data_IF_176953095544
#
_entry.id   IF_176953095544
#
_cell.length_a   1.000
_cell.length_b   1.000
_cell.length_c   1.000
_cell.angle_alpha   90.00
_cell.angle_beta   90.00
_cell.angle_gamma   90.00
#
_symmetry.space_group_name_H-M   'P 1'
#
loop_
_entity.id
_entity.type
_entity.pdbx_description
1 polymer ?
#
# COMPACT_ATOMS: atom_id res chain seq x y z
N UNK A 1 -52.52 9.18 -32.58
CA UNK A 1 -52.90 9.24 -30.90
C UNK A 1 -51.83 8.33 -30.58
N UNK A 2 -50.36 8.70 -30.01
CA UNK A 2 -50.68 8.65 -28.74
C UNK A 2 -50.88 8.37 -27.45
N UNK A 3 -50.00 7.62 -26.83
CA UNK A 3 -48.95 7.85 -25.67
C UNK A 3 -48.23 6.18 -25.29
N UNK A 4 -47.11 5.96 -25.56
CA UNK A 4 -45.72 6.57 -24.49
C UNK A 4 -46.11 5.88 -23.06
N UNK A 5 -44.80 5.31 -22.67
CA UNK A 5 -44.89 4.45 -21.19
C UNK A 5 -43.21 4.22 -21.18
N UNK A 6 -41.99 4.87 -20.99
CA UNK A 6 -41.24 4.73 -20.97
C UNK A 6 -40.46 3.13 -19.54
N UNK A 7 -38.80 3.45 -19.87
CA UNK A 7 -38.68 2.18 -18.69
C UNK A 7 -37.67 2.61 -17.29
N UNK A 8 -38.03 2.37 -16.66
CA UNK A 8 -37.76 2.59 -15.06
C UNK A 8 -35.72 2.80 -14.78
N UNK A 9 -35.24 3.77 -14.49
CA UNK A 9 -33.81 3.87 -14.22
C UNK A 9 -33.48 2.98 -13.00
N UNK A 10 -32.63 2.36 -13.49
CA UNK A 10 -31.47 1.78 -12.15
C UNK A 10 -30.96 2.64 -11.51
N UNK A 11 -30.79 2.32 -9.63
CA UNK A 11 -30.04 3.06 -8.92
C UNK A 11 -28.84 2.48 -8.72
N UNK A 12 -28.25 3.77 -8.69
CA UNK A 12 -26.54 3.40 -8.82
C UNK A 12 -26.23 3.97 -7.32
N UNK A 13 -25.50 3.18 -6.24
CA UNK A 13 -25.02 2.97 -5.29
C UNK A 13 -23.90 3.70 -5.41
N UNK A 14 -23.51 5.40 -5.27
CA UNK A 14 -22.50 5.89 -4.59
C UNK A 14 -22.51 6.22 -3.06
N UNK A 15 -21.37 5.64 -2.68
CA UNK A 15 -20.88 6.00 -1.68
C UNK A 15 -19.50 6.89 -1.69
N UNK A 16 -20.08 8.17 -1.11
CA UNK A 16 -18.99 9.43 -0.93
C UNK A 16 -18.36 9.29 0.35
N UNK A 17 -17.14 8.97 0.80
CA UNK A 17 -16.72 9.56 1.62
C UNK A 17 -16.33 10.73 2.20
N UNK A 18 -17.15 11.36 2.98
CA UNK A 18 -16.57 12.83 3.44
C UNK A 18 -15.84 12.55 5.02
N UNK A 19 -15.17 13.07 5.21
CA UNK A 19 -14.15 13.54 6.70
C UNK A 19 -13.75 14.68 6.68
N UNK A 20 -13.79 15.01 7.61
CA UNK A 20 -13.22 16.88 7.98
C UNK A 20 -12.33 17.40 8.56
N UNK A 21 -11.45 17.39 8.18
CA UNK A 21 -9.83 17.58 9.07
C UNK A 21 -8.93 18.55 8.66
N UNK A 22 -9.03 19.80 9.45
CA UNK A 22 -8.50 21.31 9.35
C UNK A 22 -7.35 21.45 10.58
N UNK A 23 -6.47 22.39 10.15
CA UNK A 23 -5.51 23.08 11.03
C UNK A 23 -4.76 22.08 12.11
N UNK A 24 -3.37 22.37 12.48
CA UNK A 24 -2.32 22.97 12.24
C UNK A 24 -1.61 22.55 12.82
N UNK A 25 0.19 22.25 12.04
CA UNK A 25 1.55 22.62 12.28
C UNK A 25 2.10 22.67 13.65
N UNK A 26 3.21 22.50 13.76
CA UNK A 26 4.80 22.53 13.57
C UNK A 26 6.14 22.23 13.80
N UNK A 27 7.11 21.52 13.44
CA UNK A 27 8.52 21.86 12.80
C UNK A 27 9.06 20.87 13.93
N UNK A 28 10.45 19.89 13.30
CA UNK A 28 11.53 19.66 13.50
C UNK A 28 12.63 19.17 12.02
N UNK A 29 13.76 19.72 12.01
CA UNK A 29 14.74 19.79 10.92
C UNK A 29 15.85 18.20 10.68
N UNK A 30 16.19 18.00 10.03
CA UNK A 30 17.05 16.72 9.19
C UNK A 30 18.57 16.79 10.72
N UNK A 31 18.14 15.32 10.95
CA UNK A 31 19.01 14.42 11.43
C UNK A 31 20.13 13.74 10.15
N UNK A 32 21.44 13.70 10.55
CA UNK A 32 22.32 13.39 9.65
C UNK A 32 22.27 11.76 9.44
N UNK A 33 22.67 10.86 8.55
CA UNK A 33 22.85 9.76 8.51
C UNK A 33 24.41 9.09 8.99
N UNK A 34 25.06 7.81 9.48
CA UNK A 34 25.97 7.07 10.29
C UNK A 34 26.73 6.59 8.58
N UNK A 35 28.05 6.41 8.52
CA UNK A 35 29.38 6.08 7.79
C UNK A 35 29.09 4.74 8.33
N UNK A 36 29.77 4.15 7.03
CA UNK A 36 29.76 2.40 7.03
C UNK A 36 31.38 2.27 7.55
N UNK A 37 31.48 1.17 7.97
CA UNK A 37 32.99 0.40 8.75
C UNK A 37 32.73 -1.24 8.40
N UNK A 38 33.55 -1.40 7.65
CA UNK A 38 33.63 -2.74 7.12
C UNK A 38 33.93 -4.29 8.08
N UNK A 39 33.83 -4.88 6.93
CA UNK A 39 33.60 -6.61 6.66
C UNK A 39 34.75 -6.97 8.04
N UNK A 40 33.91 -8.71 8.69
CA UNK A 40 34.91 -9.48 8.31
C UNK A 40 33.99 -10.91 8.68
N UNK A 41 33.81 -11.57 8.07
CA UNK A 41 33.40 -13.70 8.30
C UNK A 41 32.25 -14.14 8.05
N UNK A 42 32.60 -15.22 7.06
CA UNK A 42 31.71 -16.48 6.86
C UNK A 42 30.73 -16.46 6.15
N UNK A 43 31.09 -16.66 5.04
CA UNK A 43 30.20 -17.31 3.61
C UNK A 43 29.29 -18.26 3.83
N UNK A 44 28.49 -18.97 3.99
CA UNK A 44 27.74 -19.60 3.79
C UNK A 44 26.66 -19.76 2.43
N UNK A 45 27.06 -20.55 1.34
CA UNK A 45 26.35 -20.38 -0.26
C UNK A 45 25.32 -19.82 0.23
N UNK A 46 24.70 -19.81 -0.27
CA UNK A 46 23.18 -19.67 -0.67
C UNK A 46 22.90 -20.53 -1.60
N UNK A 47 22.07 -21.31 -1.72
CA UNK A 47 20.91 -21.93 -2.47
C UNK A 47 20.60 -21.06 -3.69
N UNK A 48 20.62 -21.51 -5.33
CA UNK A 48 20.87 -20.87 -5.89
C UNK A 48 19.30 -20.40 -6.63
N UNK A 49 18.15 -21.18 -5.56
CA UNK A 49 16.75 -20.89 -6.10
C UNK A 49 16.25 -19.57 -5.28
N UNK A 50 16.68 -19.14 -4.37
CA UNK A 50 16.07 -18.55 -3.47
C UNK A 50 16.80 -16.78 -3.19
N UNK A 51 16.13 -16.09 -4.25
CA UNK A 51 17.03 -14.31 -4.32
C UNK A 51 16.79 -14.41 -2.49
N UNK A 52 17.82 -13.02 -1.85
CA UNK A 52 18.16 -12.51 -0.68
C UNK A 52 17.14 -11.94 -0.31
N UNK A 53 17.14 -11.56 0.94
CA UNK A 53 15.66 -11.08 1.74
C UNK A 53 15.19 -9.81 0.88
N UNK A 54 16.66 -8.78 0.43
CA UNK A 54 16.65 -7.53 0.28
C UNK A 54 16.24 -7.42 -1.37
N UNK A 55 16.76 -8.90 -1.93
CA UNK A 55 16.30 -8.47 -3.75
C UNK A 55 14.67 -8.81 -3.70
N UNK A 56 14.02 -9.69 -2.61
CA UNK A 56 12.71 -9.77 -3.06
C UNK A 56 11.67 -8.61 -2.91
N UNK A 57 12.10 -7.50 -2.17
CA UNK A 57 11.57 -6.33 -1.67
C UNK A 57 11.72 -5.33 -3.02
N UNK A 58 13.00 -5.74 -3.59
CA UNK A 58 13.38 -5.01 -4.84
C UNK A 58 11.87 -4.30 -6.04
N UNK A 59 11.70 -5.86 -5.96
CA UNK A 59 10.66 -6.02 -7.10
C UNK A 59 8.92 -5.15 -6.43
N UNK A 60 8.95 -4.82 -5.14
CA UNK A 60 8.03 -4.65 -4.48
C UNK A 60 8.26 -2.82 -4.56
N UNK A 61 9.18 -2.28 -4.99
CA UNK A 61 9.66 -0.81 -4.72
C UNK A 61 8.85 -0.06 -6.05
N UNK A 62 8.06 0.76 -5.90
CA UNK A 62 7.22 1.70 -7.30
C UNK A 62 8.29 2.46 -7.77
N UNK A 63 8.49 2.16 -9.15
CA UNK A 63 9.04 2.61 -10.25
C UNK A 63 8.27 3.26 -11.46
N UNK A 64 7.78 4.61 -10.76
CA UNK A 64 6.84 5.48 -12.02
C UNK A 64 7.38 5.27 -13.57
N UNK A 65 8.85 5.18 -13.80
CA UNK A 65 9.04 5.28 -15.21
C UNK A 65 8.94 4.18 -15.92
N UNK A 66 8.35 3.26 -15.27
CA UNK A 66 7.97 1.66 -15.82
C UNK A 66 6.41 2.12 -15.70
N UNK A 67 5.30 2.95 -15.29
CA UNK A 67 3.88 2.94 -15.16
C UNK A 67 3.44 3.69 -16.29
N UNK A 68 2.96 3.26 -16.61
CA UNK A 68 1.55 4.63 -17.00
C UNK A 68 0.69 5.22 -16.72
N UNK A 69 1.51 6.07 -15.16
CA UNK A 69 0.72 7.33 -14.34
C UNK A 69 -0.57 6.36 -13.88
N UNK A 70 -0.38 5.07 -13.63
CA UNK A 70 -2.10 4.42 -12.96
C UNK A 70 -2.29 5.42 -11.94
N UNK A 71 -1.25 5.25 -10.58
CA UNK A 71 -2.12 6.04 -9.28
C UNK A 71 -2.96 7.75 -9.84
N UNK A 72 -1.87 7.88 -10.91
CA UNK A 72 -2.38 9.78 -11.23
C UNK A 72 -3.95 9.45 -12.17
N UNK A 73 -4.40 8.59 -12.46
CA UNK A 73 -5.37 8.70 -14.04
C UNK A 73 -6.77 7.53 -12.80
N UNK A 74 -6.50 5.95 -12.90
CA UNK A 74 -7.13 5.29 -11.77
C UNK A 74 -7.99 5.93 -10.90
N UNK A 75 -7.07 6.52 -9.69
CA UNK A 75 -7.30 6.67 -8.08
C UNK A 75 -8.19 8.34 -8.00
N UNK A 76 -9.43 8.19 -7.37
CA UNK A 76 -9.50 9.50 -7.52
C UNK A 76 -9.37 10.49 -6.47
N UNK A 77 -9.12 11.63 -6.05
CA UNK A 77 -8.87 12.76 -5.13
C UNK A 77 -9.69 14.13 -4.65
N UNK A 78 -10.37 13.89 -3.44
CA UNK A 78 -11.11 15.37 -3.27
C UNK A 78 -10.09 16.23 -2.66
N UNK A 79 -10.72 17.53 -3.30
CA UNK A 79 -9.74 18.69 -2.83
C UNK A 79 -10.31 19.01 -0.71
N UNK A 80 -8.68 18.65 -0.60
CA UNK A 80 -8.11 19.04 0.85
C UNK A 80 -7.29 19.60 1.59
N UNK A 81 -6.45 18.92 2.92
CA UNK A 81 -5.34 19.57 3.02
C UNK A 81 -3.93 19.19 2.41
N UNK A 82 -5.06 17.80 1.67
CA UNK A 82 -3.26 16.82 1.19
C UNK A 82 -3.58 16.74 -0.03
N UNK A 83 -4.93 17.40 -1.56
CA UNK A 83 -4.87 17.36 -2.54
C UNK A 83 -5.68 18.90 -2.96
N UNK A 84 -4.98 19.92 -3.73
CA UNK A 84 -5.61 21.27 -4.09
C UNK A 84 -6.88 20.89 -4.92
N UNK A 85 -6.80 19.81 -5.35
CA UNK A 85 -8.09 20.02 -6.93
C UNK A 85 -8.85 19.11 -6.22
N UNK A 86 -9.79 18.91 -7.07
CA UNK A 86 -11.10 17.49 -7.02
C UNK A 86 -9.93 16.69 -8.68
N UNK A 87 -10.73 15.13 -8.60
CA UNK A 87 -9.76 14.77 -9.83
C UNK A 87 -11.15 13.40 -9.39
N UNK A 88 -11.54 12.81 -10.55
CA UNK A 88 -12.78 11.70 -10.38
C UNK A 88 -11.58 10.54 -11.12
N UNK A 89 -12.05 9.25 -10.60
CA UNK A 89 -11.38 7.69 -10.97
C UNK A 89 -11.41 8.27 -12.23
N UNK A 90 -10.33 7.50 -13.06
CA UNK A 90 -10.31 7.47 -14.74
C UNK A 90 -9.52 8.77 -15.21
N UNK A 91 -9.98 9.79 -14.51
CA UNK A 91 -9.90 11.11 -14.96
C UNK A 91 -8.52 11.09 -14.71
N UNK A 92 -7.55 11.88 -15.72
CA UNK A 92 -5.93 12.07 -15.53
C UNK A 92 -5.70 13.11 -15.07
N UNK A 93 -4.66 13.18 -13.92
CA UNK A 93 -4.18 14.18 -12.99
C UNK A 93 -4.06 15.19 -14.16
N UNK A 94 -4.17 16.54 -14.01
CA UNK A 94 -4.01 17.48 -14.86
C UNK A 94 -2.33 18.03 -14.97
N UNK A 95 -1.51 16.90 -13.79
CA UNK A 95 -0.23 17.29 -13.64
C UNK A 95 0.65 16.25 -14.67
N UNK A 96 -0.14 15.00 -14.62
CA UNK A 96 0.02 14.01 -15.66
C UNK A 96 0.88 13.78 -16.82
N UNK A 97 1.97 14.03 -17.21
CA UNK A 97 2.40 13.92 -18.61
C UNK A 97 1.93 13.24 -19.37
N UNK A 98 2.62 13.45 -21.03
CA UNK A 98 1.90 12.60 -21.89
C UNK A 98 2.74 11.15 -21.88
N UNK A 99 3.82 11.18 -21.70
CA UNK A 99 4.78 10.34 -20.85
C UNK A 99 5.08 9.55 -19.29
N UNK A 100 3.59 10.13 -19.16
CA UNK A 100 3.07 9.16 -17.66
C UNK A 100 3.54 9.46 -16.27
N UNK A 101 4.81 10.33 -16.27
CA UNK A 101 5.25 11.54 -15.12
C UNK A 101 4.74 12.16 -14.60
N UNK A 102 4.57 12.51 -13.43
CA UNK A 102 4.09 13.48 -12.79
C UNK A 102 4.82 14.84 -13.23
N UNK A 103 4.68 15.79 -13.37
CA UNK A 103 5.39 17.18 -13.96
C UNK A 103 5.85 18.36 -13.03
N UNK A 104 5.26 17.88 -11.85
CA UNK A 104 5.45 18.58 -10.25
C UNK A 104 6.10 17.82 -9.09
N UNK A 105 6.85 16.60 -9.48
CA UNK A 105 7.05 15.15 -8.65
C UNK A 105 8.38 15.91 -7.84
N UNK A 106 9.05 16.90 -8.22
CA UNK A 106 9.58 17.31 -7.04
C UNK A 106 9.11 18.35 -5.90
N UNK A 107 8.23 18.76 -6.37
CA UNK A 107 7.39 19.99 -5.88
C UNK A 107 6.47 20.10 -5.32
N UNK A 108 5.55 18.60 -4.54
CA UNK A 108 4.36 17.92 -4.82
C UNK A 108 3.71 18.59 -3.48
N UNK A 109 4.47 18.63 -2.57
CA UNK A 109 3.86 19.07 -1.30
C UNK A 109 3.87 20.59 -1.09
N UNK A 110 4.99 21.71 -1.64
CA UNK A 110 4.46 22.86 -1.90
C UNK A 110 3.37 23.38 -2.57
N UNK A 111 2.85 22.42 -3.95
CA UNK A 111 1.83 22.69 -5.13
C UNK A 111 0.88 22.29 -4.54
N UNK A 112 0.77 21.22 -3.08
CA UNK A 112 -0.87 21.04 -2.41
C UNK A 112 -0.89 19.88 -2.96
N UNK A 113 -0.10 18.64 -3.02
CA UNK A 113 -0.58 17.35 -3.63
C UNK A 113 0.71 16.78 -2.79
N UNK A 114 1.04 16.48 -0.86
CA UNK A 114 1.09 15.87 -0.16
C UNK A 114 0.58 14.46 0.11
N UNK A 115 -1.03 14.43 -0.46
CA UNK A 115 -1.30 12.87 -0.59
C UNK A 115 -0.59 12.34 -1.34
N UNK A 116 0.22 12.48 -2.68
CA UNK A 116 0.92 11.72 -3.38
C UNK A 116 2.32 11.46 -2.81
N UNK A 117 2.53 12.44 -1.77
CA UNK A 117 4.03 12.38 -1.27
C UNK A 117 4.03 11.14 -0.02
N UNK A 118 3.05 10.36 0.15
CA UNK A 118 2.81 9.33 1.00
C UNK A 118 2.01 7.96 0.59
N UNK A 119 1.45 8.02 -0.97
CA UNK A 119 0.75 7.43 -1.13
C UNK A 119 2.10 6.45 -1.83
N UNK A 120 1.95 4.91 -2.03
CA UNK A 120 2.47 3.66 -1.95
C UNK A 120 1.77 2.90 -3.09
N UNK A 121 2.09 2.50 -4.03
CA UNK A 121 1.84 1.47 -5.07
C UNK A 121 2.02 0.31 -4.81
N UNK A 122 3.62 0.16 -3.98
CA UNK A 122 4.05 -1.02 -3.75
C UNK A 122 4.69 -2.15 -5.03
N UNK A 123 4.69 -0.99 -6.57
CA UNK A 123 5.23 -1.40 -7.70
C UNK A 123 4.13 -2.04 -8.55
N UNK A 124 2.65 -1.95 -7.83
CA UNK A 124 1.72 -2.54 -8.80
C UNK A 124 1.33 -2.08 -10.16
N UNK A 125 1.66 -0.54 -10.38
CA UNK A 125 1.94 0.22 -11.62
C UNK A 125 2.67 -0.49 -12.25
N UNK A 126 3.90 -0.39 -12.66
CA UNK A 126 4.83 -1.34 -12.95
C UNK A 126 4.52 -2.23 -13.86
N UNK A 127 3.94 -2.68 -12.58
CA UNK A 127 3.39 -4.39 -12.55
C UNK A 127 2.39 -4.69 -13.70
N UNK A 128 1.36 -3.81 -13.44
CA UNK A 128 0.18 -3.56 -14.77
C UNK A 128 0.78 -3.18 -16.07
N UNK A 129 1.61 -1.97 -16.40
CA UNK A 129 1.86 -1.84 -17.52
C UNK A 129 2.83 -2.45 -18.01
N UNK A 130 3.74 -3.42 -17.16
CA UNK A 130 4.92 -4.36 -18.09
C UNK A 130 4.61 -5.52 -18.44
N UNK A 131 3.75 -5.85 -17.28
CA UNK A 131 3.48 -7.79 -17.32
C UNK A 131 1.86 -8.10 -17.75
N UNK A 132 1.06 -7.37 -17.26
CA UNK A 132 -0.34 -7.32 -17.70
C UNK A 132 -0.51 -6.73 -18.90
N UNK A 133 0.25 -5.73 -19.81
CA UNK A 133 -0.42 -5.07 -20.92
C UNK A 133 1.18 -5.27 -21.58
N UNK A 134 2.00 -5.92 -21.23
CA UNK A 134 2.62 -6.27 -22.06
C UNK A 134 4.02 -4.88 -22.67
N UNK A 135 3.48 -3.47 -22.20
CA UNK A 135 3.80 -2.56 -22.53
C UNK A 135 2.91 -1.52 -23.67
N UNK A 136 1.61 -2.01 -23.80
CA UNK A 136 1.05 -1.17 -24.19
C UNK A 136 -0.37 -0.50 -23.53
N UNK A 137 -0.08 1.14 -23.47
CA UNK A 137 -0.57 1.78 -22.41
C UNK A 137 -2.07 1.84 -22.95
N UNK A 138 -2.77 2.54 -22.07
CA UNK A 138 -4.08 3.22 -22.35
C UNK A 138 -4.50 4.29 -23.01
N UNK A 139 -3.37 4.87 -23.56
CA UNK A 139 -3.51 6.08 -24.73
C UNK A 139 -3.18 5.44 -25.51
N UNK A 140 -1.99 4.49 -26.00
CA UNK A 140 -2.25 3.89 -26.94
C UNK A 140 -3.35 2.84 -27.48
N UNK A 141 -3.79 2.11 -26.88
CA UNK A 141 -5.05 1.34 -26.58
C UNK A 141 -5.87 1.87 -25.49
N UNK A 142 -7.02 3.16 -26.12
CA UNK A 142 -8.05 3.53 -24.97
C UNK A 142 -9.21 2.55 -24.91
N UNK A 143 -9.32 1.60 -25.73
CA UNK A 143 -10.14 0.42 -24.91
C UNK A 143 -10.06 -0.70 -24.01
N UNK A 144 -8.49 -0.52 -23.46
CA UNK A 144 -8.12 -1.33 -22.27
C UNK A 144 -8.32 -0.11 -20.95
N UNK A 145 -8.48 0.93 -21.06
CA UNK A 145 -8.10 1.94 -20.41
C UNK A 145 -8.90 1.57 -18.98
N UNK A 146 -9.64 1.23 -19.06
CA UNK A 146 -11.28 1.28 -18.04
C UNK A 146 -10.87 -0.24 -17.46
N UNK A 147 -10.32 -1.22 -17.83
CA UNK A 147 -9.78 -2.25 -17.07
C UNK A 147 -8.21 -2.08 -16.39
N UNK A 148 -7.57 -1.37 -16.81
CA UNK A 148 -6.24 -1.39 -16.46
C UNK A 148 -6.64 -0.44 -14.95
N UNK A 149 -7.51 0.19 -15.12
CA UNK A 149 -8.58 1.49 -14.03
C UNK A 149 -8.66 0.44 -12.93
N UNK A 150 -9.33 -0.62 -13.38
CA UNK A 150 -10.43 -1.60 -12.21
C UNK A 150 -9.31 -2.50 -11.85
N UNK A 151 -8.18 -2.58 -12.72
CA UNK A 151 -7.08 -3.80 -12.03
C UNK A 151 -6.56 -3.05 -11.23
N UNK A 152 -6.02 -1.99 -11.44
CA UNK A 152 -4.82 -1.04 -10.55
C UNK A 152 -4.79 -1.25 -8.88
N UNK A 153 -6.21 -1.19 -8.47
CA UNK A 153 -6.74 -1.20 -6.99
C UNK A 153 -6.56 -2.74 -6.51
N UNK A 154 -6.84 -3.31 -7.62
CA UNK A 154 -6.63 -4.74 -7.21
C UNK A 154 -5.29 -5.31 -7.25
N UNK A 155 -4.50 -5.25 -7.78
CA UNK A 155 -2.84 -5.51 -7.98
C UNK A 155 -1.98 -4.20 -6.24
N UNK A 156 -2.24 -3.65 -6.20
CA UNK A 156 -1.98 -2.57 -5.43
C UNK A 156 -2.30 -3.38 -3.87
N UNK A 157 -3.51 -4.07 -3.96
CA UNK A 157 -3.76 -4.58 -2.72
C UNK A 157 -2.49 -6.28 -2.68
N UNK A 158 -2.95 -6.96 -3.66
CA UNK A 158 -2.07 -8.40 -4.00
C UNK A 158 -0.37 -7.60 -3.62
N UNK A 159 0.09 -6.70 -4.04
CA UNK A 159 1.94 -6.06 -3.63
C UNK A 159 1.82 -5.52 -2.28
N UNK A 160 0.51 -5.23 -2.25
CA UNK A 160 0.88 -4.59 -0.07
C UNK A 160 0.63 -6.09 0.74
N UNK A 161 -0.38 -6.95 0.05
CA UNK A 161 0.26 -8.48 0.88
C UNK A 161 1.46 -8.86 1.00
N UNK A 162 1.85 -8.88 -0.12
CA UNK A 162 3.46 -9.56 -0.57
C UNK A 162 4.55 -8.78 0.23
N UNK A 163 4.00 -7.48 0.14
CA UNK A 163 5.36 -6.66 1.08
C UNK A 163 5.06 -7.26 3.05
N UNK A 164 4.16 -7.14 3.22
CA UNK A 164 3.65 -7.61 4.62
C UNK A 164 4.52 -9.27 4.50
N UNK A 165 3.77 -10.27 3.70
CA UNK A 165 4.67 -10.83 3.85
C UNK A 165 6.11 -11.73 3.76
N UNK A 166 6.57 -10.52 2.70
CA UNK A 166 8.24 -10.49 2.70
C UNK A 166 8.83 -9.83 4.58
N UNK A 167 8.12 -9.24 4.78
CA UNK A 167 8.61 -8.69 6.85
C UNK A 167 8.31 -10.12 7.63
N UNK A 168 7.15 -10.71 7.40
CA UNK A 168 7.22 -11.87 8.37
C UNK A 168 8.04 -12.76 7.93
N UNK A 169 8.31 -12.64 6.70
CA UNK A 169 9.90 -14.01 6.35
C UNK A 169 10.67 -13.81 6.73
N UNK A 170 11.23 -12.32 6.98
CA UNK A 170 12.26 -11.86 7.55
C UNK A 170 12.50 -11.51 8.95
N UNK A 171 11.66 -12.06 9.85
CA UNK A 171 11.43 -12.10 10.87
C UNK A 171 11.71 -13.31 11.00
N UNK A 172 13.17 -13.66 12.01
CA UNK A 172 13.78 -15.07 12.08
C UNK A 172 12.61 -15.62 13.88
N UNK A 173 11.97 -14.81 14.32
CA UNK A 173 10.97 -14.82 14.92
C UNK A 173 9.69 -15.92 15.01
N UNK A 174 9.25 -15.18 13.79
CA UNK A 174 7.61 -16.17 13.20
C UNK A 174 8.44 -17.13 12.38
N UNK A 175 9.56 -17.95 12.43
CA UNK A 175 9.78 -18.87 11.92
C UNK A 175 8.51 -19.99 11.76
N UNK A 176 7.76 -20.43 13.00
CA UNK A 176 6.37 -21.29 13.09
C UNK A 176 6.05 -20.87 11.78
N UNK A 177 5.37 -19.69 11.35
CA UNK A 177 4.36 -19.15 10.42
C UNK A 177 5.26 -19.39 8.83
N UNK A 178 6.48 -19.22 9.00
CA UNK A 178 7.35 -18.73 7.47
C UNK A 178 6.53 -19.96 6.47
N UNK A 179 6.33 -21.56 6.83
CA UNK A 179 6.17 -22.33 5.78
C UNK A 179 4.57 -21.54 4.79
N UNK A 180 3.83 -21.36 5.76
CA UNK A 180 2.45 -20.86 5.50
C UNK A 180 2.49 -19.93 4.71
N UNK A 181 3.50 -18.99 5.43
CA UNK A 181 3.79 -17.63 4.26
C UNK A 181 4.36 -17.33 3.33
N UNK A 182 5.25 -18.86 3.29
CA UNK A 182 5.93 -18.45 1.83
C UNK A 182 5.09 -18.74 0.78
N UNK A 183 3.69 -20.61 1.23
CA UNK A 183 2.94 -20.66 0.13
C UNK A 183 1.81 -19.65 -0.22
N UNK A 184 1.04 -18.78 0.74
CA UNK A 184 0.59 -17.85 0.52
C UNK A 184 1.16 -16.71 -0.51
N UNK A 185 2.60 -16.37 -0.06
CA UNK A 185 3.32 -15.28 -1.01
C UNK A 185 3.42 -16.25 -2.59
N UNK A 186 3.93 -17.21 -2.62
CA UNK A 186 3.61 -18.11 -4.05
C UNK A 186 2.65 -17.75 -4.78
N UNK A 187 1.52 -17.99 -4.27
CA UNK A 187 0.01 -17.90 -4.87
C UNK A 187 0.01 -16.66 -5.10
N UNK A 188 -0.32 -15.35 -4.41
CA UNK A 188 -0.82 -14.34 -4.52
C UNK A 188 0.85 -13.39 -5.69
N UNK A 189 1.59 -14.34 -5.92
CA UNK A 189 2.85 -13.63 -6.91
C UNK A 189 2.22 -14.53 -8.36
N UNK A 190 1.45 -15.73 -8.28
CA UNK A 190 1.49 -16.36 -9.41
C UNK A 190 -0.03 -15.42 -9.85
N UNK A 191 -1.05 -15.24 -8.92
CA UNK A 191 -1.94 -13.82 -9.45
C UNK A 191 -1.50 -12.67 -9.81
N UNK A 192 -0.59 -12.01 -9.62
CA UNK A 192 -0.37 -10.92 -9.58
C UNK A 192 0.66 -10.81 -11.22
N UNK A 193 0.63 -12.57 -11.47
CA UNK A 193 1.07 -12.50 -13.37
C UNK A 193 -0.16 -13.50 -14.13
N UNK A 194 -1.29 -13.61 -13.33
CA UNK A 194 -2.61 -13.93 -14.06
C UNK A 194 -3.13 -12.64 -14.79
N UNK A 195 -4.16 -13.38 -16.09
CA UNK A 195 -4.84 -12.09 -16.93
C UNK A 195 -5.58 -11.03 -16.27
N UNK A 196 -5.56 -10.23 -16.88
CA UNK A 196 -6.23 -9.13 -16.70
C UNK A 196 -8.13 -9.21 -16.24
N UNK A 197 -8.69 -10.55 -16.36
CA UNK A 197 -10.01 -10.91 -15.86
C UNK A 197 -9.83 -11.69 -14.76
N UNK A 198 -8.54 -12.43 -14.72
CA UNK A 198 -8.38 -13.56 -13.32
C UNK A 198 -8.10 -12.44 -12.02
N UNK A 199 -7.74 -11.47 -12.44
CA UNK A 199 -7.38 -10.34 -11.65
C UNK A 199 -8.24 -9.61 -11.26
N UNK A 200 -9.95 -9.62 -11.53
CA UNK A 200 -10.70 -9.00 -11.40
C UNK A 200 -11.69 -9.66 -10.68
N UNK A 201 -11.69 -11.42 -10.92
CA UNK A 201 -12.39 -12.23 -10.63
C UNK A 201 -11.87 -12.54 -9.03
N UNK A 202 -10.80 -12.24 -8.68
CA UNK A 202 -10.38 -12.32 -7.10
C UNK A 202 -10.85 -12.29 -6.48
N UNK A 203 -11.06 -13.39 -5.31
CA UNK A 203 -11.43 -12.82 -3.90
C UNK A 203 -10.22 -12.01 -3.49
N UNK A 204 -9.67 -10.73 -2.99
CA UNK A 204 -8.80 -10.34 -2.51
C UNK A 204 -9.44 -10.08 -0.97
N UNK A 205 -10.41 -9.86 -0.32
CA UNK A 205 -10.93 -9.97 0.96
C UNK A 205 -10.41 -11.39 1.12
N UNK A 206 -10.86 -12.71 1.02
CA UNK A 206 -10.63 -13.71 1.41
C UNK A 206 -9.09 -14.02 1.32
N UNK A 207 -8.58 -13.66 0.34
CA UNK A 207 -6.83 -13.48 0.08
C UNK A 207 -6.20 -12.43 1.50
N UNK A 208 -6.53 -12.02 1.76
CA UNK A 208 -6.65 -10.32 3.17
C UNK A 208 -6.57 -11.01 4.54
N UNK A 209 -7.89 -11.81 4.37
CA UNK A 209 -7.68 -12.75 5.50
C UNK A 209 -7.27 -13.88 5.80
N UNK A 210 -7.15 -14.35 4.98
CA UNK A 210 -6.05 -15.68 5.24
C UNK A 210 -4.52 -14.98 5.67
N UNK A 211 -3.90 -14.30 4.58
CA UNK A 211 -2.83 -13.40 5.58
C UNK A 211 -2.72 -13.11 6.50
N UNK A 212 -3.82 -12.05 6.81
CA UNK A 212 -3.92 -11.40 8.37
C UNK A 212 -3.87 -11.98 9.37
N UNK A 213 -4.46 -14.07 8.93
CA UNK A 213 -4.54 -14.60 10.01
C UNK A 213 -2.58 -14.69 10.48
N UNK A 214 -2.16 -15.20 9.43
CA UNK A 214 -0.80 -14.93 9.40
C UNK A 214 -0.07 -13.77 9.99
N UNK A 215 0.04 -12.89 9.78
CA UNK A 215 0.53 -11.53 9.79
C UNK A 215 0.08 -11.67 11.47
N UNK A 216 -0.89 -11.80 12.26
CA UNK A 216 -1.40 -11.76 13.77
C UNK A 216 -0.66 -13.10 14.62
N UNK A 217 -0.10 -14.23 13.39
CA UNK A 217 0.71 -15.35 14.93
C UNK A 217 1.47 -14.68 14.97
N UNK A 218 2.23 -14.16 13.36
CA UNK A 218 3.84 -13.68 13.37
C UNK A 218 4.08 -12.40 14.49
N UNK A 219 3.06 -11.55 14.51
CA UNK A 219 2.85 -10.99 15.65
C UNK A 219 2.97 -11.05 17.32
N UNK A 220 2.37 -12.29 17.30
CA UNK A 220 1.85 -12.71 18.64
C UNK A 220 3.83 -13.29 18.91
N UNK A 221 3.85 -13.77 17.84
CA UNK A 221 5.74 -14.94 18.11
C UNK A 221 6.72 -13.70 18.54
N UNK A 222 6.57 -12.87 17.71
CA UNK A 222 7.55 -11.77 17.96
C UNK A 222 7.33 -10.69 19.48
N UNK A 223 6.03 -10.44 19.52
CA UNK A 223 5.70 -9.86 20.85
C UNK A 223 6.17 -10.57 22.30
N UNK A 224 6.21 -12.49 22.03
CA UNK A 224 6.07 -13.35 23.16
C UNK A 224 7.45 -13.15 23.47
N UNK A 225 8.34 -12.63 23.41
CA UNK A 225 9.72 -12.77 23.66
C UNK A 225 9.82 -10.73 24.37
N UNK A 226 9.40 -10.34 24.46
CA UNK A 226 9.14 -8.85 24.81
C UNK A 226 9.51 -9.22 26.38
N UNK A 227 10.44 -8.87 27.27
CA UNK A 227 10.14 -9.13 28.39
C UNK A 227 9.01 -8.35 29.32
N UNK A 228 8.30 -8.69 30.42
CA UNK A 228 7.30 -7.20 31.17
C UNK A 228 6.26 -7.62 30.60
N UNK A 229 5.31 -6.85 31.26
CA UNK A 229 4.24 -7.15 30.81
C UNK A 229 3.34 -6.54 29.86
N UNK A 230 2.80 -7.42 28.84
CA UNK A 230 2.33 -6.71 27.86
C UNK A 230 0.77 -6.41 27.75
N UNK A 231 0.73 -4.84 27.63
CA UNK A 231 -0.14 -4.26 27.39
C UNK A 231 -1.26 -4.87 26.88
N UNK A 232 -2.69 -5.01 26.92
CA UNK A 232 -3.32 -5.34 25.80
C UNK A 232 -4.18 -3.43 25.39
N UNK A 233 -3.99 -3.16 24.25
CA UNK A 233 -4.98 -1.81 24.20
C UNK A 233 -5.48 -1.74 22.83
N UNK A 234 -5.83 -3.26 22.79
CA UNK A 234 -6.65 -3.73 21.12
C UNK A 234 -8.41 -2.79 21.33
N UNK A 235 -8.58 -2.33 20.46
CA UNK A 235 -9.66 -0.79 20.59
C UNK A 235 -10.35 0.16 21.29
N UNK A 236 -8.61 0.69 22.33
CA UNK A 236 -8.75 1.50 23.00
C UNK A 236 -9.10 2.65 22.41
N UNK A 237 -9.85 3.87 23.04
CA UNK A 237 -9.82 4.72 22.73
C UNK A 237 -8.73 6.01 23.37
N UNK A 238 -7.56 6.17 22.71
CA UNK A 238 -5.94 6.61 23.49
C UNK A 238 -5.95 8.12 22.53
N UNK A 239 -6.97 8.59 22.51
CA UNK A 239 -6.99 9.99 21.30
C UNK A 239 -6.49 10.82 22.60
N UNK A 240 -5.60 11.89 22.60
CA UNK A 240 -4.92 12.76 22.61
C UNK A 240 -4.15 12.23 24.28
N UNK A 241 -4.30 11.21 24.46
CA UNK A 241 -3.43 10.63 25.42
C UNK A 241 -2.11 10.67 25.77
N UNK A 242 -1.23 11.18 26.75
CA UNK A 242 0.21 11.45 27.14
C UNK A 242 0.79 9.84 27.83
N UNK A 243 1.22 9.44 26.26
CA UNK A 243 2.27 8.11 26.05
C UNK A 243 3.51 8.59 26.58
N UNK A 244 3.95 9.86 26.52
CA UNK A 244 4.98 10.06 26.18
C UNK A 244 6.68 8.93 27.45
N UNK A 245 7.47 8.43 26.85
CA UNK A 245 8.48 7.72 27.39
C UNK A 245 7.64 6.44 27.98
N UNK A 246 6.21 6.13 27.53
CA UNK A 246 6.04 5.04 27.89
C UNK A 246 6.65 3.55 27.26
N UNK A 247 6.58 2.47 28.47
CA UNK A 247 6.96 1.25 27.16
C UNK A 247 5.78 0.21 26.80
N UNK A 248 5.74 0.41 25.51
CA UNK A 248 4.63 0.36 24.21
C UNK A 248 5.34 -1.15 23.88
N UNK A 249 6.69 -1.52 23.98
CA UNK A 249 7.37 -2.61 23.60
C UNK A 249 6.46 -3.85 24.04
N UNK A 250 5.94 -4.45 22.84
CA UNK A 250 5.30 -6.10 22.98
C UNK A 250 4.03 -5.67 23.49
N UNK A 251 3.11 -4.40 23.53
CA UNK A 251 2.31 -3.60 23.32
C UNK A 251 1.09 -4.55 22.14
N UNK A 252 0.24 -4.93 22.47
CA UNK A 252 -0.84 -4.58 21.28
C UNK A 252 -2.03 -3.30 21.33
N UNK A 253 -1.78 -2.59 20.06
CA UNK A 253 -2.66 -1.44 19.89
C UNK A 253 -3.48 -1.58 18.80
N UNK A 254 -3.23 -2.96 18.31
CA UNK A 254 -4.29 -3.19 17.11
C UNK A 254 -5.92 -2.47 17.31
N UNK A 255 -6.29 -1.79 16.59
CA UNK A 255 -7.53 -0.76 16.17
C UNK A 255 -7.64 0.09 17.26
N UNK A 256 -6.64 0.58 18.44
CA UNK A 256 -6.44 1.44 19.73
C UNK A 256 -6.81 2.90 18.50
N UNK A 257 -7.37 3.90 18.85
CA UNK A 257 -7.74 5.44 17.91
C UNK A 257 -6.71 6.33 18.60
N UNK A 258 -5.30 6.49 18.03
CA UNK A 258 -4.32 6.98 18.59
C UNK A 258 -4.36 8.80 18.24
N UNK A 259 -5.52 9.48 17.90
CA UNK A 259 -5.15 10.26 17.25
C UNK A 259 -4.72 11.82 18.49
N UNK A 260 -3.75 12.49 17.97
CA UNK A 260 -3.41 13.21 18.79
C UNK A 260 -2.52 12.87 20.21
N UNK A 261 -2.32 11.36 20.21
CA UNK A 261 -1.52 10.82 21.34
C UNK A 261 -0.08 11.32 21.36
N UNK A 262 0.72 11.66 22.71
CA UNK A 262 1.59 12.16 22.09
C UNK A 262 2.74 10.60 22.81
N UNK A 263 3.08 10.57 21.73
CA UNK A 263 3.73 8.68 21.71
C UNK A 263 5.67 9.40 21.77
N UNK A 264 5.80 10.69 22.08
CA UNK A 264 6.98 11.13 22.26
C UNK A 264 8.20 10.10 23.02
N UNK A 265 8.92 9.29 22.14
CA UNK A 265 10.30 8.49 22.75
C UNK A 265 9.22 7.17 23.60
N UNK A 266 8.47 6.98 23.06
CA UNK A 266 7.03 5.51 23.64
C UNK A 266 8.00 4.61 22.78
#
# INVERSE_FOLDING_TARGET
MATSSAPGRGRRVTRAWRGPWRRSWHRAGPARGPRCVGDNGGVNSPDPATPPAGARRLDLVADCGDCFGLCCVALPFSRSHDFAANKAAGTPCRNLKDDFRCGIHASLRESGYRGCTVFDCFGAGQKISRVTYGGVSWRERPGTAREMYDVFPVMRQLHELLWYLSDVLDMPRARPVHEAAHRSRTEIEQLTRASAQDLLAADVPAIRAGVNALLLEASELVRARVPGRRADHRGADLVGARLRKADLRGATLRGALLVAADLTGA
#
